data_IF_647014892488
#
_entry.id   IF_647014892488
#
_cell.length_a   1.000
_cell.length_b   1.000
_cell.length_c   1.000
_cell.angle_alpha   90.00
_cell.angle_beta   90.00
_cell.angle_gamma   90.00
#
_symmetry.space_group_name_H-M   'P 1'
#
loop_
_entity.id
_entity.type
_entity.pdbx_description
1 polymer ?
#
# COMPACT_ATOMS: atom_id res chain seq x y z
N UNK A 1 6.15 8.09 -17.10
CA UNK A 1 6.29 7.62 -16.24
C UNK A 1 6.76 6.03 -15.88
N UNK A 2 7.60 5.88 -14.73
CA UNK A 2 8.20 4.90 -14.22
C UNK A 2 7.02 4.19 -12.99
N UNK A 3 6.63 3.38 -13.59
CA UNK A 3 5.73 1.91 -12.22
C UNK A 3 6.51 1.22 -11.75
N UNK A 4 6.84 0.86 -10.70
CA UNK A 4 7.47 -0.14 -9.67
C UNK A 4 7.14 -1.47 -10.31
N UNK A 5 7.81 -2.49 -10.17
CA UNK A 5 7.43 -4.03 -10.25
C UNK A 5 6.31 -4.16 -9.69
N UNK A 6 6.37 -4.32 -8.66
CA UNK A 6 5.50 -4.63 -7.67
C UNK A 6 4.00 -3.94 -7.71
N UNK A 7 4.14 -2.44 -7.63
CA UNK A 7 2.30 -2.09 -8.82
C UNK A 7 2.39 -2.87 -9.77
N UNK A 8 2.97 -2.88 -10.81
CA UNK A 8 2.29 -3.80 -12.14
C UNK A 8 2.02 -4.99 -12.11
N UNK A 9 2.71 -5.75 -10.92
CA UNK A 9 2.24 -7.15 -10.50
C UNK A 9 1.29 -7.15 -9.69
N UNK A 10 0.93 -6.65 -8.69
CA UNK A 10 -0.52 -6.06 -8.14
C UNK A 10 -1.15 -5.75 -9.52
N UNK A 11 -1.61 -4.47 -10.28
CA UNK A 11 -2.60 -4.76 -11.62
C UNK A 11 -2.62 -5.64 -12.26
N UNK A 12 -1.65 -7.29 -12.06
CA UNK A 12 -2.28 -7.93 -13.04
C UNK A 12 -3.33 -9.46 -12.47
N UNK A 13 -3.71 -9.25 -11.28
CA UNK A 13 -4.22 -9.68 -10.41
C UNK A 13 -5.78 -9.57 -10.65
N UNK A 14 -7.01 -10.34 -10.40
CA UNK A 14 -8.10 -10.19 -10.67
C UNK A 14 -8.55 -10.33 -8.86
N UNK A 15 -9.18 -9.14 -8.69
CA UNK A 15 -9.56 -9.27 -7.29
C UNK A 15 -11.21 -9.79 -7.38
N UNK A 16 -11.55 -9.73 -6.32
CA UNK A 16 -12.81 -10.63 -6.29
C UNK A 16 -14.00 -9.48 -6.60
N UNK A 17 -13.33 -7.98 -6.05
CA UNK A 17 -14.44 -6.72 -5.78
C UNK A 17 -13.11 -5.66 -6.51
N UNK A 18 -14.16 -4.82 -7.22
CA UNK A 18 -13.63 -3.12 -7.90
C UNK A 18 -12.58 -2.87 -6.65
N UNK A 19 -11.07 -2.45 -7.28
CA UNK A 19 -10.34 -1.99 -6.94
C UNK A 19 -10.71 -0.25 -7.12
N UNK A 20 -10.72 0.66 -6.32
CA UNK A 20 -10.74 2.51 -5.99
C UNK A 20 -9.42 2.56 -6.61
N UNK A 21 -7.91 2.05 -5.90
CA UNK A 21 -6.76 2.66 -6.49
C UNK A 21 -5.72 1.71 -5.60
N UNK A 22 -4.32 1.61 -5.72
CA UNK A 22 -3.22 1.11 -5.57
C UNK A 22 -2.46 2.14 -4.81
N UNK A 23 -2.06 1.93 -3.57
CA UNK A 23 -1.39 2.53 -2.39
C UNK A 23 0.30 1.90 -2.40
N UNK A 24 1.18 2.77 -2.88
CA UNK A 24 2.60 3.03 -2.26
C UNK A 24 2.78 3.64 -1.64
N UNK A 25 3.82 3.22 -0.18
CA UNK A 25 4.60 4.09 0.71
C UNK A 25 3.32 4.33 1.76
N UNK A 26 2.51 3.55 1.57
CA UNK A 26 1.17 3.58 2.50
C UNK A 26 1.75 3.30 4.17
N UNK A 27 1.54 4.42 4.69
CA UNK A 27 1.68 4.74 6.24
C UNK A 27 0.35 5.15 7.32
N UNK A 28 0.22 4.38 7.87
CA UNK A 28 -1.24 4.82 8.95
C UNK A 28 -1.26 6.40 9.37
N UNK A 29 -2.16 6.77 9.17
CA UNK A 29 -2.48 8.16 9.70
C UNK A 29 -3.94 8.33 10.46
N UNK A 30 -3.81 8.34 11.91
CA UNK A 30 -5.17 8.67 12.25
C UNK A 30 -5.83 7.11 11.83
N UNK A 31 -7.03 6.84 11.49
CA UNK A 31 -7.86 5.99 11.17
C UNK A 31 -7.62 5.57 9.79
N UNK A 32 -6.82 6.29 8.99
CA UNK A 32 -6.36 5.91 7.43
C UNK A 32 -5.26 5.63 6.78
N UNK A 33 -4.88 5.53 5.93
CA UNK A 33 -3.49 5.78 5.11
C UNK A 33 -3.34 7.02 4.77
N UNK A 34 -2.11 7.45 4.32
CA UNK A 34 -1.19 8.39 3.96
C UNK A 34 -0.19 7.83 2.97
N UNK A 35 -0.69 7.86 1.66
CA UNK A 35 -0.09 6.88 0.55
C UNK A 35 0.55 8.04 -1.10
N UNK A 36 1.17 7.33 -1.68
CA UNK A 36 1.03 7.54 -3.29
C UNK A 36 -0.24 6.59 -3.81
N UNK A 37 -1.38 7.19 -4.57
CA UNK A 37 -1.91 6.63 -5.24
C UNK A 37 -1.89 6.62 -6.82
N UNK A 38 -2.25 5.19 -7.42
CA UNK A 38 -2.08 4.76 -8.56
C UNK A 38 -3.42 4.30 -9.25
N UNK A 39 -3.47 4.24 -10.68
CA UNK A 39 -5.01 4.36 -10.94
C UNK A 39 -6.17 4.09 -10.76
N UNK A 40 -6.76 5.41 -10.08
CA UNK A 40 -7.62 6.03 -9.18
C UNK A 40 -9.18 6.01 -10.08
N UNK A 41 -9.70 5.12 -9.98
CA UNK A 41 -11.08 4.72 -10.98
C UNK A 41 -12.14 6.04 -10.91
N UNK A 42 -11.68 6.84 -9.58
CA UNK A 42 -13.03 8.08 -9.41
C UNK A 42 -12.43 9.37 -9.87
N UNK A 43 -11.30 9.27 -10.77
CA UNK A 43 -10.14 10.20 -11.44
C UNK A 43 -10.36 11.33 -10.80
N UNK A 44 -10.03 11.38 -9.04
CA UNK A 44 -9.63 12.38 -8.33
C UNK A 44 -8.58 12.72 -7.68
N UNK A 45 -7.22 11.64 -8.47
CA UNK A 45 -5.75 12.09 -8.18
C UNK A 45 -5.58 11.11 -9.58
N UNK A 46 -4.22 12.03 -9.90
CA UNK A 46 -3.13 11.94 -10.65
C UNK A 46 -2.84 10.70 -10.41
N UNK A 47 -1.84 9.39 -11.05
CA UNK A 47 -0.28 8.77 -10.62
C UNK A 47 0.20 9.22 -9.89
N UNK A 48 0.52 9.12 -8.99
CA UNK A 48 1.54 8.94 -8.12
C UNK A 48 1.13 10.39 -7.21
N UNK A 49 0.13 10.88 -6.87
CA UNK A 49 -0.45 11.92 -5.85
C UNK A 49 -0.40 11.39 -4.61
N UNK A 50 -0.16 11.89 -3.81
CA UNK A 50 -0.17 11.59 -2.38
C UNK A 50 -2.02 11.79 -1.82
N UNK A 51 -1.97 10.99 -1.41
CA UNK A 51 -3.96 11.34 -0.94
C UNK A 51 -3.37 11.13 0.61
N UNK A 52 -4.78 11.41 1.60
CA UNK A 52 -5.06 10.54 2.61
C UNK A 52 -6.41 9.71 2.97
N UNK A 53 -6.61 8.37 2.98
CA UNK A 53 -7.89 7.91 2.71
C UNK A 53 -8.99 8.44 3.90
N UNK A 54 -9.95 8.25 3.40
CA UNK A 54 -11.02 8.29 4.67
C UNK A 54 -10.71 7.54 5.61
N UNK A 55 -11.58 7.12 6.46
CA UNK A 55 -11.45 6.29 7.61
C UNK A 55 -11.33 4.96 7.18
N UNK A 56 -10.72 4.13 7.91
CA UNK A 56 -10.76 2.46 7.18
C UNK A 56 -11.47 1.63 8.10
N UNK A 57 -12.57 1.13 7.89
CA UNK A 57 -13.47 0.60 8.75
C UNK A 57 -13.03 -1.08 8.48
N UNK A 58 -12.25 -1.73 7.81
CA UNK A 58 -11.82 -2.92 7.79
C UNK A 58 -10.55 -3.35 6.78
N UNK A 59 -9.69 -4.11 7.46
CA UNK A 59 -8.49 -4.70 6.64
C UNK A 59 -8.87 -6.16 5.64
N UNK A 60 -8.85 -6.07 4.65
CA UNK A 60 -9.06 -7.65 4.59
C UNK A 60 -7.82 -8.05 3.65
N UNK A 61 -7.20 -9.49 3.39
CA UNK A 61 -6.32 -10.06 2.54
C UNK A 61 -6.66 -10.64 1.22
N UNK A 62 -6.13 -10.42 -0.10
CA UNK A 62 -6.56 -10.75 -1.13
C UNK A 62 -5.41 -11.50 -1.65
N UNK A 63 -4.83 -12.28 -2.49
CA UNK A 63 -3.19 -12.65 -3.21
C UNK A 63 -2.47 -12.54 -2.08
N UNK A 64 -2.77 -12.27 -1.22
CA UNK A 64 -1.25 -11.97 0.01
C UNK A 64 -0.84 -10.47 -0.14
N UNK A 65 -2.27 -9.33 -0.74
CA UNK A 65 -1.93 -7.78 -0.60
C UNK A 65 -2.84 -7.66 1.06
N UNK A 66 -2.66 -6.40 1.41
CA UNK A 66 -3.71 -6.30 2.20
C UNK A 66 -4.25 -5.11 1.60
N UNK A 67 -5.89 -5.36 2.08
CA UNK A 67 -6.79 -4.37 1.47
C UNK A 67 -7.52 -3.76 2.29
N UNK A 68 -7.19 -2.07 2.19
CA UNK A 68 -7.70 -0.92 3.24
C UNK A 68 -9.37 -0.74 2.60
N UNK A 69 -10.32 -0.93 3.60
CA UNK A 69 -11.63 -0.88 3.32
C UNK A 69 -12.11 0.47 3.67
N UNK A 70 -12.26 1.62 3.45
CA UNK A 70 -12.79 2.75 3.91
C UNK A 70 -14.45 2.30 4.40
N UNK A 71 -14.47 3.27 4.94
CA UNK A 71 -16.15 3.67 5.78
C UNK A 71 -17.20 4.00 5.06
N UNK A 72 -16.93 4.67 3.65
CA UNK A 72 -17.33 5.04 2.29
C UNK A 72 -17.15 3.84 1.11
N UNK A 73 -16.81 2.50 1.79
CA UNK A 73 -16.58 1.60 0.88
C UNK A 73 -15.54 1.53 -0.28
N UNK A 74 -14.90 2.16 -0.79
CA UNK A 74 -13.69 2.04 -1.24
C UNK A 74 -12.57 1.46 -0.74
N UNK A 75 -11.99 0.46 -2.28
CA UNK A 75 -11.07 -0.79 -1.74
C UNK A 75 -9.85 -0.37 -2.23
N UNK A 76 -8.88 -0.15 -1.39
CA UNK A 76 -7.37 0.03 -1.96
C UNK A 76 -6.21 -1.00 -1.72
N UNK A 77 -5.37 -0.87 -2.90
CA UNK A 77 -4.53 -2.71 -2.49
C UNK A 77 -3.52 -1.52 -1.79
N UNK A 78 -2.98 -2.15 -0.50
CA UNK A 78 -1.68 -1.53 -0.61
C UNK A 78 -0.37 -2.79 -0.84
N UNK A 79 0.45 -1.47 -1.82
CA UNK A 79 1.21 -2.24 -2.67
C UNK A 79 2.75 -2.21 -1.47
N UNK A 80 2.87 -0.79 -0.84
CA UNK A 80 4.02 -1.31 -0.22
C UNK A 80 3.55 -0.65 1.10
N UNK A 81 4.41 -0.51 2.29
CA UNK A 81 4.25 -0.02 3.24
C UNK A 81 5.55 0.72 4.20
N UNK A 82 4.65 1.97 4.11
CA UNK A 82 6.32 2.72 5.01
C UNK A 82 6.69 2.70 6.54
N UNK A 83 6.91 2.56 7.14
CA UNK A 83 7.25 2.59 9.08
C UNK A 83 8.19 2.86 9.15
N UNK A 84 7.79 4.18 10.37
CA UNK A 84 9.08 4.93 11.04
C UNK A 84 9.02 4.26 12.08
N UNK A 85 10.38 4.08 12.79
CA UNK A 85 10.26 3.18 14.03
C UNK A 85 11.54 3.81 14.87
N UNK A 86 11.67 3.91 15.89
CA UNK A 86 12.52 4.53 17.00
C UNK A 86 13.00 3.00 17.59
N UNK A 87 14.80 2.95 17.16
CA UNK A 87 15.97 2.12 17.49
C UNK A 87 17.09 2.29 18.91
N UNK A 88 17.49 1.88 19.49
CA UNK A 88 18.49 1.62 19.61
C UNK A 88 19.55 1.02 19.00
N UNK A 89 20.97 1.82 18.40
CA UNK A 89 21.89 1.10 17.98
C UNK A 89 22.74 1.80 18.13
N UNK A 90 23.79 0.89 18.74
CA UNK A 90 24.87 1.29 19.62
C UNK A 90 24.62 2.21 20.64
N UNK A 91 24.00 2.23 21.66
CA UNK A 91 23.32 3.29 22.09
C UNK A 91 23.06 4.54 21.77
N UNK A 92 22.70 4.53 20.88
CA UNK A 92 22.39 6.28 20.06
C UNK A 92 20.56 5.72 19.55
N UNK A 93 19.81 6.00 19.51
CA UNK A 93 18.35 6.21 19.12
C UNK A 93 18.31 6.98 17.82
N UNK A 94 17.90 6.00 16.58
CA UNK A 94 17.75 6.39 15.33
C UNK A 94 16.82 5.91 15.29
N UNK A 95 16.44 6.70 13.89
CA UNK A 95 14.83 6.86 13.31
C UNK A 95 15.23 5.43 12.10
N UNK A 96 14.74 4.63 12.12
CA UNK A 96 14.60 2.99 11.01
C UNK A 96 13.20 3.58 10.14
N UNK A 97 13.22 3.69 9.28
CA UNK A 97 13.11 3.39 7.76
C UNK A 97 12.49 2.14 7.39
N UNK A 98 11.17 1.62 7.83
CA UNK A 98 11.08 0.11 7.15
C UNK A 98 10.31 0.11 5.67
N UNK A 99 10.97 -0.26 4.45
CA UNK A 99 9.64 0.08 3.34
C UNK A 99 9.73 -1.50 3.01
N UNK A 100 8.54 -1.84 3.56
CA UNK A 100 7.94 -3.06 3.12
C UNK A 100 7.40 -3.30 1.39
N UNK A 101 7.70 -4.04 0.55
CA UNK A 101 7.46 -4.07 -0.45
C UNK A 101 6.97 -5.68 -0.38
N UNK A 102 6.10 -6.47 -1.37
CA UNK A 102 5.81 -7.87 -1.50
C UNK A 102 6.91 -8.05 -2.12
N UNK A 103 7.73 -9.35 -1.71
CA UNK A 103 9.21 -10.34 -2.08
C UNK A 103 8.09 -11.02 -2.91
N UNK A 104 8.36 -11.01 -4.12
CA UNK A 104 8.15 -12.38 -5.23
C UNK A 104 9.50 -13.59 -5.36
N UNK A 105 10.38 -13.18 -4.47
CA UNK A 105 11.53 -14.33 -4.56
C UNK A 105 10.99 -15.58 -3.91
N UNK A 106 10.25 -16.52 -3.79
CA UNK A 106 9.83 -17.27 -3.84
C UNK A 106 9.04 -18.59 -4.97
N UNK A 107 9.08 -18.39 -6.20
CA UNK A 107 8.36 -18.98 -6.80
C UNK A 107 9.29 -19.71 -8.10
N UNK A 108 10.43 -20.33 -7.71
CA UNK A 108 11.28 -20.85 -8.72
C UNK A 108 12.20 -22.44 -7.89
N UNK A 109 10.50 -23.09 -7.30
CA UNK A 109 11.88 -24.47 -7.02
C UNK A 109 10.66 -25.57 -7.57
N UNK A 110 10.71 -26.08 -8.86
CA UNK A 110 10.32 -27.32 -9.39
C UNK A 110 9.20 -27.32 -9.63
#
# INVERSE_FOLDING_TARGET
>A
MYFPASLIEATKLTFEKKISGYLLDARPVGTGFKAAIFFDIHNHSDNGDTIVTDDVGAMEEEHGYSLAITASGDRYVIVSFLMFMLEEVDGIEQTVILSMTRDNARMDEE
#
